data_IF_514588071124
#
_entry.id   IF_514588071124
#
_cell.length_a   1.000
_cell.length_b   1.000
_cell.length_c   1.000
_cell.angle_alpha   90.00
_cell.angle_beta   90.00
_cell.angle_gamma   90.00
#
_symmetry.space_group_name_H-M   'P 1'
#
loop_
_entity.id
_entity.type
_entity.pdbx_description
1 polymer ?
#
# COMPACT_ATOMS: atom_id res chain seq x y z
N UNK A 1 -9.21 -14.64 13.88
CA UNK A 1 -8.19 -14.30 12.53
C UNK A 1 -6.95 -15.42 12.86
N UNK A 2 -6.54 -16.67 12.71
CA UNK A 2 -5.20 -16.51 12.59
C UNK A 2 -4.44 -15.95 12.32
N UNK A 3 -3.47 -14.92 12.78
CA UNK A 3 -2.59 -13.93 12.22
C UNK A 3 -1.31 -15.34 11.36
N UNK A 4 -1.16 -14.90 10.22
CA UNK A 4 -0.09 -15.62 9.56
C UNK A 4 0.75 -15.31 9.93
N UNK A 5 1.75 -16.69 10.21
CA UNK A 5 3.07 -16.87 10.60
C UNK A 5 4.48 -16.48 9.72
N UNK A 6 5.72 -16.13 9.69
CA UNK A 6 6.44 -15.73 8.75
C UNK A 6 6.51 -16.93 8.31
N UNK A 7 6.36 -17.22 6.58
CA UNK A 7 6.89 -18.77 5.92
C UNK A 7 5.38 -18.84 5.59
N UNK A 8 4.79 -19.01 6.14
CA UNK A 8 3.31 -19.56 5.76
C UNK A 8 2.84 -19.57 3.97
N UNK A 9 2.63 -20.16 3.35
CA UNK A 9 1.96 -19.43 1.80
C UNK A 9 0.60 -19.17 2.16
N UNK A 10 0.85 -17.45 1.38
CA UNK A 10 -0.30 -16.68 1.86
C UNK A 10 -1.80 -17.03 0.72
N UNK A 11 -2.41 -17.25 1.75
CA UNK A 11 -3.90 -17.73 0.87
C UNK A 11 -3.96 -16.84 0.08
N UNK A 12 -4.57 -17.91 -1.16
CA UNK A 12 -5.70 -17.56 -2.17
C UNK A 12 -6.26 -15.98 -1.68
N UNK A 13 -6.06 -14.98 -2.78
CA UNK A 13 -7.02 -13.77 -1.94
C UNK A 13 -8.02 -13.61 -2.46
N UNK A 14 -9.08 -13.22 -1.83
CA UNK A 14 -10.81 -12.93 -1.92
C UNK A 14 -10.51 -11.82 -2.82
N UNK A 15 -10.44 -11.72 -4.41
CA UNK A 15 -10.37 -10.09 -4.77
C UNK A 15 -11.18 -9.15 -4.52
N UNK A 16 -13.04 -9.82 -4.33
CA UNK A 16 -13.84 -8.52 -4.15
C UNK A 16 -13.83 -8.79 -2.37
N UNK A 17 -13.31 -9.29 -1.23
CA UNK A 17 -13.27 -8.35 -0.20
C UNK A 17 -11.71 -7.86 -0.24
N UNK A 18 -10.78 -7.90 -0.85
CA UNK A 18 -9.68 -7.44 -0.73
C UNK A 18 -10.29 -5.91 -1.59
N UNK A 19 -10.68 -5.70 -2.48
CA UNK A 19 -11.15 -4.66 -3.45
C UNK A 19 -12.54 -3.75 -2.42
N UNK A 20 -12.87 -4.74 -1.58
CA UNK A 20 -14.41 -3.72 -0.79
C UNK A 20 -13.33 -3.14 0.56
N UNK A 21 -12.04 -4.18 1.25
CA UNK A 21 -11.13 -3.32 2.00
C UNK A 21 -10.58 -1.96 1.74
N UNK A 22 -10.02 -2.16 0.25
CA UNK A 22 -9.18 -0.95 -0.31
C UNK A 22 -9.75 0.28 -0.66
N UNK A 23 -11.48 0.02 -1.15
CA UNK A 23 -12.26 1.17 -1.85
C UNK A 23 -13.10 1.90 -0.61
N UNK A 24 -13.24 0.51 0.36
CA UNK A 24 -14.75 1.27 1.43
C UNK A 24 -13.56 2.06 3.13
N UNK A 25 -12.44 0.94 3.48
CA UNK A 25 -11.78 1.02 4.45
C UNK A 25 -11.00 2.12 4.38
N UNK A 26 -9.68 1.30 3.24
CA UNK A 26 -8.11 1.46 3.53
C UNK A 26 -8.33 3.35 2.92
N UNK A 27 -8.37 3.33 1.62
CA UNK A 27 -8.42 4.34 0.83
C UNK A 27 -9.36 5.63 1.53
N UNK A 28 -10.11 5.66 1.65
CA UNK A 28 -11.33 7.20 2.44
C UNK A 28 -10.05 7.37 3.63
N UNK A 29 -9.31 6.21 4.95
CA UNK A 29 -8.65 6.75 5.37
C UNK A 29 -7.80 7.69 5.13
N UNK A 30 -7.05 6.90 4.41
CA UNK A 30 -5.74 7.77 3.67
C UNK A 30 -5.93 8.94 3.16
N UNK A 31 -6.81 8.88 2.33
CA UNK A 31 -7.22 10.16 1.83
C UNK A 31 -7.37 11.78 3.24
N UNK A 32 -8.46 10.92 3.97
CA UNK A 32 -8.43 12.75 5.36
C UNK A 32 -6.72 12.14 5.77
N UNK A 33 -6.34 11.58 5.77
CA UNK A 33 -4.89 11.52 6.56
C UNK A 33 -4.08 12.35 5.93
N UNK A 34 -4.24 12.51 4.39
CA UNK A 34 -2.93 13.28 3.20
C UNK A 34 -3.85 14.76 3.37
N UNK A 35 -5.34 15.04 3.79
CA UNK A 35 -5.47 16.19 3.54
C UNK A 35 -5.05 16.69 4.56
N UNK A 36 -5.66 15.80 5.53
CA UNK A 36 -5.12 16.56 7.15
C UNK A 36 -3.38 17.55 7.39
N UNK A 37 -2.58 16.01 6.20
CA UNK A 37 -1.10 16.58 6.11
C UNK A 37 -0.69 18.09 5.48
N UNK A 38 -1.13 17.78 4.36
CA UNK A 38 -1.58 18.84 3.92
C UNK A 38 -2.35 20.49 3.99
N UNK A 39 -2.12 20.69 5.03
CA UNK A 39 -2.79 21.35 6.12
C UNK A 39 -1.27 22.13 6.85
N UNK A 40 -0.54 21.01 7.32
CA UNK A 40 0.75 21.52 8.22
C UNK A 40 2.41 21.54 7.26
N UNK A 41 2.56 20.63 5.66
CA UNK A 41 3.21 20.52 5.20
C UNK A 41 2.68 20.72 3.83
N UNK A 42 3.85 20.87 3.02
CA UNK A 42 4.19 21.47 1.64
C UNK A 42 4.05 19.94 0.84
N UNK A 43 3.57 19.88 -0.30
CA UNK A 43 3.02 18.39 -0.87
C UNK A 43 4.33 17.64 -1.22
N UNK A 44 5.77 17.68 -1.52
CA UNK A 44 6.70 17.08 -1.40
C UNK A 44 7.06 16.61 -0.69
N UNK A 45 6.73 16.88 0.93
CA UNK A 45 6.89 16.42 2.62
C UNK A 45 5.79 15.48 2.48
N UNK A 46 4.35 15.70 2.16
CA UNK A 46 3.41 15.33 2.15
C UNK A 46 3.67 13.54 1.81
N UNK A 47 3.64 13.38 0.26
CA UNK A 47 4.56 12.41 -0.36
C UNK A 47 5.68 11.86 0.29
N UNK A 48 6.57 12.52 0.51
CA UNK A 48 7.69 11.79 1.47
C UNK A 48 7.47 11.10 2.55
N UNK A 49 6.52 11.72 3.71
CA UNK A 49 5.94 10.95 4.69
C UNK A 49 4.91 9.82 4.45
N UNK A 50 4.11 9.99 3.24
CA UNK A 50 3.24 8.94 2.95
C UNK A 50 3.93 7.95 2.47
N UNK A 51 5.16 7.48 1.64
CA UNK A 51 5.94 6.83 1.30
C UNK A 51 6.52 6.29 2.37
N UNK A 52 7.03 6.92 3.26
CA UNK A 52 7.71 6.19 4.96
C UNK A 52 6.58 5.53 5.52
N UNK A 53 5.20 6.18 5.86
CA UNK A 53 4.48 5.85 6.50
C UNK A 53 4.07 4.42 5.75
N UNK A 54 3.66 4.06 4.52
CA UNK A 54 3.48 2.79 4.06
C UNK A 54 4.52 2.20 4.42
N UNK A 55 5.38 2.34 4.03
CA UNK A 55 6.89 1.29 3.89
C UNK A 55 6.98 0.59 5.77
N UNK A 56 6.38 1.65 6.91
CA UNK A 56 6.74 1.45 7.98
C UNK A 56 5.43 0.54 8.41
N UNK A 57 4.43 0.45 8.09
CA UNK A 57 3.46 -0.18 8.32
C UNK A 57 3.27 -1.79 7.65
N UNK A 58 4.00 -1.64 5.84
CA UNK A 58 3.92 -2.86 5.69
C UNK A 58 5.17 -3.91 6.82
N UNK A 59 6.34 -2.98 6.84
CA UNK A 59 7.38 -3.42 7.47
C UNK A 59 7.16 -3.98 8.80
N UNK A 60 5.83 -3.57 9.67
CA UNK A 60 5.39 -3.97 10.54
C UNK A 60 4.56 -5.16 10.62
N UNK A 61 3.88 -5.30 9.55
CA UNK A 61 3.17 -6.56 9.75
C UNK A 61 3.97 -7.79 8.45
N UNK A 62 4.70 -8.04 7.48
CA UNK A 62 5.04 -8.75 7.33
C UNK A 62 6.53 -8.78 7.30
N UNK A 63 7.31 -7.88 7.74
CA UNK A 63 8.52 -7.79 7.97
C UNK A 63 9.34 -6.71 7.20
N UNK A 64 10.79 -6.30 7.14
CA UNK A 64 11.49 -5.54 6.58
C UNK A 64 11.85 -6.12 4.98
N UNK A 65 12.04 -7.60 4.82
CA UNK A 65 12.14 -7.59 3.50
C UNK A 65 11.35 -7.96 2.70
N UNK A 66 10.11 -8.62 2.93
CA UNK A 66 8.85 -8.66 2.54
C UNK A 66 8.17 -7.93 2.17
N UNK A 67 8.57 -6.62 2.89
CA UNK A 67 7.77 -5.07 2.25
C UNK A 67 8.61 -4.49 1.48
N UNK A 68 9.52 -4.38 1.67
CA UNK A 68 10.23 -4.42 0.25
C UNK A 68 9.80 -4.84 -1.06
N UNK A 69 9.89 -6.04 -1.03
CA UNK A 69 9.78 -7.00 -2.09
C UNK A 69 8.14 -6.61 -2.82
N UNK A 70 7.23 -6.59 -1.96
CA UNK A 70 6.02 -6.16 -1.96
C UNK A 70 5.74 -4.67 -3.20
N UNK A 71 6.61 -3.76 -2.35
CA UNK A 71 6.80 -2.09 -2.54
C UNK A 71 7.43 -2.10 -4.34
N UNK A 72 8.61 -2.85 -4.56
CA UNK A 72 8.87 -3.20 -5.24
C UNK A 72 8.11 -3.92 -6.91
N UNK A 73 7.19 -4.52 -6.49
CA UNK A 73 6.21 -5.67 -7.15
C UNK A 73 5.19 -4.69 -7.50
N UNK A 74 4.65 -3.90 -6.63
CA UNK A 74 3.95 -2.80 -6.94
C UNK A 74 4.05 -1.66 -8.20
N UNK A 75 5.96 -0.99 -7.88
CA UNK A 75 5.88 -0.92 -8.81
C UNK A 75 6.43 -1.26 -10.37
N UNK A 76 6.76 -2.41 -10.29
CA UNK A 76 6.59 -2.60 -11.39
C UNK A 76 4.78 -3.04 -12.09
N UNK A 77 3.77 -3.38 -11.23
CA UNK A 77 2.36 -3.43 -11.87
C UNK A 77 2.39 -1.96 -12.47
N UNK A 78 2.75 -0.64 -11.70
CA UNK A 78 1.74 0.91 -11.79
C UNK A 78 3.03 0.87 -13.73
N UNK A 79 4.14 0.43 -13.27
CA UNK A 79 4.79 0.82 -14.95
C UNK A 79 4.16 0.09 -16.29
N UNK A 80 3.48 -1.56 -15.55
CA UNK A 80 2.89 -2.26 -16.80
C UNK A 80 1.29 -1.58 -17.21
N UNK A 81 0.80 -0.86 -15.99
CA UNK A 81 -0.44 -0.20 -16.11
C UNK A 81 -0.31 1.25 -17.28
N UNK A 82 0.86 1.07 -17.16
CA UNK A 82 1.33 2.77 -17.47
C UNK A 82 1.67 2.84 -19.09
N UNK A 83 2.03 1.43 -19.53
CA UNK A 83 2.84 1.11 -20.76
C UNK A 83 1.48 0.32 -21.38
N UNK A 84 0.53 0.09 -20.58
CA UNK A 84 -1.03 -1.00 -21.85
C UNK A 84 -1.71 0.08 -21.88
N UNK A 85 -1.63 1.16 -21.84
CA UNK A 85 -2.45 2.19 -22.19
C UNK A 85 -2.18 3.04 -23.16
N UNK A 86 -1.29 2.48 -23.66
CA UNK A 86 -1.13 3.18 -25.08
C UNK A 86 -1.23 2.00 -26.35
N UNK A 87 -2.62 2.05 -26.63
CA UNK A 87 -3.14 1.01 -28.08
C UNK A 87 -4.10 1.77 -28.50
#
# INVERSE_FOLDING_TARGET
MEDLKPGDPIPSEDKERVNMVAQHIIAPALHRAIEHARTKAPINEVLSATANAYAGILSDIVGRPAAAKLMAAHADHLEKLTHSSGN
#
